data_IF_073684799417
#
_entry.id   IF_073684799417
#
_cell.length_a   1.000
_cell.length_b   1.000
_cell.length_c   1.000
_cell.angle_alpha   90.00
_cell.angle_beta   90.00
_cell.angle_gamma   90.00
#
_symmetry.space_group_name_H-M   'P 1'
#
loop_
_entity.id
_entity.type
_entity.pdbx_description
1 polymer ?
#
# COMPACT_ATOMS: atom_id res chain seq x y z
N UNK A 1 57.99 17.93 -37.58
CA UNK A 1 57.28 17.02 -36.72
C UNK A 1 56.15 16.25 -36.68
N UNK A 2 55.02 15.71 -37.29
CA UNK A 2 54.79 14.08 -37.42
C UNK A 2 53.65 14.40 -36.89
N UNK A 3 52.63 13.56 -37.68
CA UNK A 3 51.78 12.88 -37.08
C UNK A 3 49.92 13.34 -36.23
N UNK A 4 49.11 12.86 -36.26
CA UNK A 4 48.45 11.55 -37.19
C UNK A 4 46.51 12.33 -36.82
N UNK A 5 45.91 12.11 -37.48
CA UNK A 5 44.60 11.36 -36.87
C UNK A 5 44.79 10.05 -36.29
N UNK A 6 43.52 10.23 -35.25
CA UNK A 6 43.06 8.54 -35.10
C UNK A 6 41.39 9.54 -34.29
N UNK A 7 40.30 9.01 -35.69
CA UNK A 7 38.96 8.52 -35.13
C UNK A 7 38.97 7.18 -34.36
N UNK A 8 37.65 6.74 -33.91
CA UNK A 8 36.93 6.17 -33.87
C UNK A 8 36.52 4.86 -32.60
N UNK A 9 35.51 4.72 -31.55
CA UNK A 9 34.78 3.40 -31.32
C UNK A 9 35.15 3.07 -29.90
N UNK A 10 33.99 3.04 -29.19
CA UNK A 10 33.75 2.49 -28.04
C UNK A 10 33.40 2.66 -26.69
N UNK A 11 31.41 2.70 -26.73
CA UNK A 11 30.63 2.08 -26.04
C UNK A 11 30.87 2.00 -24.34
N UNK A 12 30.17 2.97 -23.88
CA UNK A 12 29.22 2.30 -22.91
C UNK A 12 28.52 4.07 -22.17
N UNK A 13 27.56 4.12 -22.34
CA UNK A 13 26.23 4.87 -21.71
C UNK A 13 26.48 4.53 -19.77
N UNK A 14 26.73 4.47 -19.36
CA UNK A 14 26.27 4.17 -17.84
C UNK A 14 26.15 5.74 -16.85
N UNK A 15 25.23 6.13 -17.09
CA UNK A 15 24.16 7.02 -16.07
C UNK A 15 24.53 6.33 -14.64
N UNK A 16 25.21 6.76 -13.61
CA UNK A 16 25.25 6.41 -12.22
C UNK A 16 24.38 6.50 -11.66
N UNK A 17 22.74 6.18 -11.86
CA UNK A 17 22.07 6.00 -11.27
C UNK A 17 22.11 6.72 -9.57
N UNK A 18 21.97 7.57 -8.66
CA UNK A 18 22.42 7.99 -7.04
C UNK A 18 21.82 6.93 -6.40
N UNK A 19 22.70 6.20 -5.59
CA UNK A 19 22.29 5.73 -4.31
C UNK A 19 21.00 6.19 -4.18
N UNK A 20 19.87 5.01 -3.77
CA UNK A 20 19.08 5.70 -2.74
C UNK A 20 19.42 5.78 -1.61
N UNK A 21 19.41 7.29 -1.39
CA UNK A 21 19.47 7.92 0.41
C UNK A 21 18.72 7.37 0.88
N UNK A 22 18.24 6.42 1.94
CA UNK A 22 17.49 5.95 3.07
C UNK A 22 18.17 7.82 4.07
N UNK A 23 17.41 8.46 4.96
CA UNK A 23 17.10 8.89 5.96
C UNK A 23 16.81 10.77 6.08
N UNK A 24 16.00 10.83 5.03
CA UNK A 24 15.01 11.92 5.70
C UNK A 24 13.80 12.51 5.19
N UNK A 25 12.69 11.03 5.86
CA UNK A 25 11.28 11.21 6.17
C UNK A 25 10.92 12.06 6.62
N UNK A 26 10.38 13.54 5.63
CA UNK A 26 10.01 15.01 6.45
C UNK A 26 9.44 14.67 7.20
N UNK A 27 9.82 15.06 8.53
CA UNK A 27 8.47 15.80 9.22
C UNK A 27 8.24 16.87 8.43
N UNK A 28 6.90 16.87 7.87
CA UNK A 28 6.25 17.91 7.92
C UNK A 28 4.78 18.22 7.96
N UNK A 29 5.00 19.15 9.50
CA UNK A 29 3.95 19.17 10.14
C UNK A 29 2.58 18.38 10.77
N UNK A 30 2.18 18.48 11.72
CA UNK A 30 1.03 17.80 12.58
C UNK A 30 -0.15 18.60 11.74
N UNK A 31 -0.42 18.30 10.37
CA UNK A 31 -1.53 18.43 9.50
C UNK A 31 -2.22 17.45 10.35
N UNK A 32 -3.56 17.88 10.86
CA UNK A 32 -4.80 17.15 11.34
C UNK A 32 -5.26 16.68 10.09
N UNK A 33 -5.39 14.83 10.00
CA UNK A 33 -6.04 14.41 8.70
C UNK A 33 -7.02 15.01 8.58
N UNK A 34 -6.89 15.70 6.99
CA UNK A 34 -8.41 16.24 6.74
C UNK A 34 -9.54 15.58 6.94
N UNK A 35 -10.61 16.20 7.58
CA UNK A 35 -12.04 15.92 8.20
C UNK A 35 -12.60 14.22 7.38
N UNK A 36 -12.13 14.24 5.89
CA UNK A 36 -12.71 13.20 4.90
C UNK A 36 -11.43 11.72 5.22
N UNK A 37 -10.45 11.98 5.30
CA UNK A 37 -9.12 10.94 5.18
C UNK A 37 -9.76 9.65 5.90
N UNK A 38 -10.60 9.44 6.83
CA UNK A 38 -10.62 8.49 7.16
C UNK A 38 -11.80 7.66 6.17
N UNK A 39 -12.81 8.80 5.33
CA UNK A 39 -13.96 8.42 4.73
C UNK A 39 -13.10 7.80 3.65
N UNK A 40 -12.04 8.22 3.31
CA UNK A 40 -11.11 8.19 1.90
C UNK A 40 -10.74 6.82 2.21
N UNK A 41 -10.46 6.99 3.61
CA UNK A 41 -9.59 5.59 3.49
C UNK A 41 -10.38 4.24 3.90
N UNK A 42 -11.92 4.37 3.99
CA UNK A 42 -13.11 3.83 3.65
C UNK A 42 -13.43 3.15 2.66
N UNK A 43 -13.59 4.30 1.82
CA UNK A 43 -13.45 4.13 0.69
C UNK A 43 -12.82 3.27 -0.17
N UNK A 44 -11.73 3.75 0.23
CA UNK A 44 -10.55 2.92 -0.51
C UNK A 44 -10.38 1.33 -0.12
N UNK A 45 -10.77 0.99 1.16
CA UNK A 45 -11.29 -0.25 1.19
C UNK A 45 -12.35 -1.17 0.87
N UNK A 46 -13.70 -0.15 0.28
CA UNK A 46 -14.59 -0.70 -0.18
C UNK A 46 -14.42 -1.43 -1.48
N UNK A 47 -13.39 -0.59 -2.70
CA UNK A 47 -12.69 -1.10 -3.22
C UNK A 47 -12.18 -2.59 -3.57
N UNK A 48 -11.39 -2.69 -2.73
CA UNK A 48 -10.95 -4.08 -2.49
C UNK A 48 -11.81 -5.05 -1.60
N UNK A 49 -13.23 -4.52 -1.07
CA UNK A 49 -14.49 -5.31 0.18
C UNK A 49 -14.94 -5.96 -1.60
N UNK A 50 -15.14 -5.62 -2.35
CA UNK A 50 -15.98 -5.28 -3.96
C UNK A 50 -15.09 -6.37 -4.43
N UNK A 51 -13.95 -6.59 -5.00
CA UNK A 51 -13.02 -7.38 -5.72
C UNK A 51 -13.13 -8.86 -4.81
N UNK A 52 -12.92 -9.02 -3.22
CA UNK A 52 -13.41 -9.85 -2.30
C UNK A 52 -14.30 -10.42 -2.89
N UNK A 53 -15.48 -9.74 -2.49
CA UNK A 53 -16.67 -10.09 -2.49
C UNK A 53 -16.88 -10.71 -3.92
N UNK A 54 -16.61 -10.32 -5.23
CA UNK A 54 -16.54 -10.93 -6.56
C UNK A 54 -16.06 -12.48 -6.17
N UNK A 55 -15.77 -13.21 -5.85
CA UNK A 55 -15.45 -14.39 -5.11
C UNK A 55 -13.93 -14.97 -5.90
N UNK A 56 -13.03 -14.01 -6.60
CA UNK A 56 -11.99 -14.20 -7.22
C UNK A 56 -10.75 -15.17 -6.49
N UNK A 57 -11.10 -14.96 -5.04
CA UNK A 57 -10.41 -15.66 -3.88
C UNK A 57 -10.55 -16.77 -3.06
N UNK A 58 -11.74 -16.90 -3.84
CA UNK A 58 -12.59 -18.26 -3.18
C UNK A 58 -11.90 -19.66 -4.07
N UNK A 59 -11.90 -19.26 -4.89
CA UNK A 59 -10.96 -20.34 -6.52
C UNK A 59 -9.69 -19.78 -6.89
N UNK A 60 -8.83 -20.36 -6.02
CA UNK A 60 -7.41 -20.08 -6.26
C UNK A 60 -7.21 -20.05 -7.73
N UNK A 61 -7.84 -21.45 -8.63
CA UNK A 61 -7.92 -21.86 -9.79
C UNK A 61 -8.15 -20.80 -10.77
N UNK A 62 -8.91 -20.27 -10.82
CA UNK A 62 -9.81 -19.29 -11.32
C UNK A 62 -9.06 -17.54 -10.92
N UNK A 63 -8.25 -17.80 -10.13
CA UNK A 63 -7.73 -16.53 -10.15
C UNK A 63 -6.90 -16.00 -11.25
N UNK A 64 -7.16 -14.44 -12.04
CA UNK A 64 -6.47 -14.47 -13.27
C UNK A 64 -5.47 -13.34 -12.94
N UNK A 65 -4.71 -12.79 -13.68
CA UNK A 65 -3.80 -12.13 -13.32
C UNK A 65 -4.11 -10.93 -12.96
N UNK A 66 -5.07 -10.28 -13.76
CA UNK A 66 -6.07 -8.78 -14.09
C UNK A 66 -6.45 -8.94 -12.48
N UNK A 67 -6.87 -9.91 -12.23
CA UNK A 67 -7.64 -9.66 -10.44
C UNK A 67 -6.90 -9.61 -9.37
N UNK A 68 -5.66 -10.20 -9.68
CA UNK A 68 -4.38 -9.69 -8.52
C UNK A 68 -3.99 -8.73 -8.38
N UNK A 69 -3.80 -8.15 -10.19
CA UNK A 69 -3.30 -6.69 -10.52
C UNK A 69 -4.36 -5.36 -9.71
N UNK A 70 -5.61 -5.85 -10.21
CA UNK A 70 -6.89 -4.80 -9.20
C UNK A 70 -6.62 -5.03 -8.05
N UNK A 71 -6.25 -6.21 -7.19
CA UNK A 71 -6.33 -5.96 -5.66
C UNK A 71 -4.93 -5.56 -5.46
N UNK A 72 -4.38 -5.45 -6.28
CA UNK A 72 -2.74 -4.65 -5.87
C UNK A 72 -3.20 -2.91 -5.81
N UNK A 73 -3.76 -2.56 -6.61
CA UNK A 73 -3.91 -1.31 -6.93
C UNK A 73 -4.85 -0.49 -6.14
N UNK A 74 -5.80 -1.41 -6.05
CA UNK A 74 -6.95 -0.94 -4.91
C UNK A 74 -6.16 -1.20 -3.19
N UNK A 75 -4.74 -1.97 -3.13
CA UNK A 75 -4.41 -2.21 -1.53
C UNK A 75 -3.22 -0.86 -1.48
N UNK A 76 -2.73 -0.45 -2.98
CA UNK A 76 -1.97 0.53 -2.84
C UNK A 76 -2.55 1.51 -2.51
N UNK A 77 -4.10 2.08 -3.23
CA UNK A 77 -4.41 3.45 -2.73
C UNK A 77 -5.35 3.40 -1.28
N UNK A 78 -5.57 2.06 -0.59
CA UNK A 78 -5.88 2.24 0.75
C UNK A 78 -4.91 2.58 1.49
N UNK A 79 -3.25 2.63 1.32
CA UNK A 79 -2.48 2.67 1.80
C UNK A 79 -1.68 4.11 2.14
N UNK A 80 -2.34 4.64 0.68
CA UNK A 80 -1.81 5.82 0.47
C UNK A 80 -3.27 6.62 1.09
N UNK A 81 -4.10 6.30 1.26
CA UNK A 81 -5.45 6.86 2.13
C UNK A 81 -4.96 6.88 3.75
N UNK A 82 -4.61 5.87 4.28
CA UNK A 82 -3.90 5.29 5.30
C UNK A 82 -2.86 6.45 5.65
N UNK A 83 -2.24 6.59 5.00
CA UNK A 83 -0.71 7.50 4.94
C UNK A 83 -1.41 8.84 5.36
N UNK A 84 -2.31 9.44 4.68
CA UNK A 84 -2.81 10.90 4.58
C UNK A 84 -3.87 10.56 5.98
N UNK A 85 -4.22 9.60 6.51
CA UNK A 85 -5.27 9.58 7.24
C UNK A 85 -4.26 9.55 8.97
N UNK A 86 -2.42 8.81 8.95
CA UNK A 86 -2.15 9.24 9.77
C UNK A 86 -2.31 7.44 10.54
N UNK A 87 -2.11 6.42 9.80
CA UNK A 87 -2.75 5.52 10.24
C UNK A 87 -2.07 3.65 10.32
N UNK A 88 -0.90 4.09 10.73
CA UNK A 88 0.44 3.34 10.93
C UNK A 88 0.13 1.87 10.84
N UNK A 89 -0.53 1.24 11.93
CA UNK A 89 -0.83 -0.12 12.16
C UNK A 89 -1.41 -0.51 11.03
N UNK A 90 -2.56 0.48 9.88
CA UNK A 90 -3.14 0.15 8.90
C UNK A 90 -1.55 0.20 7.66
N UNK A 91 -1.00 1.26 7.60
CA UNK A 91 -0.43 1.20 6.32
C UNK A 91 0.76 -0.25 6.89
N UNK A 92 0.99 -0.74 7.99
CA UNK A 92 1.93 -1.71 8.07
C UNK A 92 1.52 -3.10 7.77
N UNK A 93 -0.05 -2.96 7.80
CA UNK A 93 -0.85 -4.34 7.40
C UNK A 93 -1.07 -4.04 6.07
N UNK A 94 -0.79 -3.36 4.91
CA UNK A 94 -0.82 -2.96 3.85
C UNK A 94 0.29 -3.70 3.06
N UNK A 95 1.66 -2.82 4.10
CA UNK A 95 3.14 -3.57 3.52
C UNK A 95 3.32 -4.99 3.50
N UNK A 96 2.42 -5.29 4.69
CA UNK A 96 2.54 -6.98 4.82
C UNK A 96 2.35 -7.83 3.81
N UNK A 97 0.62 -6.90 3.06
CA UNK A 97 -0.14 -7.72 2.90
C UNK A 97 0.69 -7.49 1.22
N UNK A 98 1.16 -6.78 0.95
CA UNK A 98 1.70 -6.50 -0.67
C UNK A 98 2.65 -7.44 -0.86
N UNK A 99 3.77 -7.76 -0.57
CA UNK A 99 4.43 -8.55 -0.29
C UNK A 99 3.84 -10.07 -0.50
N UNK A 100 2.60 -10.42 0.00
CA UNK A 100 1.89 -11.97 -0.34
C UNK A 100 1.13 -11.42 -1.77
N UNK A 101 0.57 -10.09 -2.23
CA UNK A 101 -0.13 -9.89 -3.34
C UNK A 101 1.77 -9.80 -4.89
N UNK A 102 2.77 -9.38 -4.13
CA UNK A 102 3.80 -9.13 -4.78
C UNK A 102 4.13 -10.83 -5.69
N UNK A 103 4.11 -11.53 -4.50
CA UNK A 103 4.46 -13.21 -4.71
C UNK A 103 3.44 -13.53 -5.95
N UNK A 104 2.29 -13.45 -5.79
CA UNK A 104 1.00 -13.67 -6.83
C UNK A 104 1.30 -13.26 -8.18
N UNK A 105 1.43 -12.06 -8.21
CA UNK A 105 1.49 -11.21 -9.46
C UNK A 105 2.61 -11.94 -10.03
N UNK A 106 4.20 -12.42 -9.17
CA UNK A 106 5.69 -12.95 -9.98
C UNK A 106 4.60 -14.43 -10.37
N UNK A 107 4.38 -15.31 -9.29
CA UNK A 107 3.89 -16.56 -10.27
C UNK A 107 2.18 -16.74 -9.21
N UNK A 108 1.76 -16.62 -10.14
CA UNK A 108 0.24 -17.28 -9.98
C UNK A 108 -0.08 -18.44 -9.29
N UNK A 109 1.14 -19.69 -9.59
CA UNK A 109 0.76 -20.99 -9.06
C UNK A 109 0.61 -21.04 -7.51
N UNK A 110 1.86 -19.65 -6.97
CA UNK A 110 1.79 -19.55 -5.46
C UNK A 110 0.26 -19.48 -4.50
N UNK A 111 -0.67 -19.20 -5.68
CA UNK A 111 -2.19 -18.60 -5.15
C UNK A 111 -2.55 -20.21 -4.60
N UNK A 112 -2.45 -19.71 -3.21
CA UNK A 112 -3.09 -21.23 -2.06
C UNK A 112 -4.47 -20.83 -1.47
N UNK A 113 -5.07 -21.58 -1.27
CA UNK A 113 -6.43 -21.27 -0.20
C UNK A 113 -6.17 -20.28 0.49
N UNK A 114 -4.87 -20.82 1.54
CA UNK A 114 -4.19 -19.93 2.82
C UNK A 114 -3.80 -18.83 2.49
N UNK A 115 -3.35 -18.19 1.50
CA UNK A 115 -2.88 -17.01 1.02
C UNK A 115 -4.37 -15.62 0.44
N UNK A 116 -4.83 -16.59 -0.10
CA UNK A 116 -6.70 -15.96 -0.55
C UNK A 116 -7.54 -15.65 0.42
N UNK A 117 -7.47 -16.68 1.61
CA UNK A 117 -8.35 -16.48 2.82
C UNK A 117 -7.32 -15.02 4.15
N UNK A 118 -5.83 -14.84 3.48
CA UNK A 118 -5.90 -14.25 4.50
C UNK A 118 -5.82 -12.79 3.70
N UNK A 119 -6.31 -12.53 2.15
CA UNK A 119 -6.17 -11.61 1.47
C UNK A 119 -7.86 -11.09 2.13
N UNK A 120 -8.91 -11.95 2.10
CA UNK A 120 -9.92 -11.85 2.51
C UNK A 120 -10.33 -11.36 3.85
N UNK A 121 -9.29 -12.18 4.85
CA UNK A 121 -9.67 -11.51 6.56
C UNK A 121 -9.33 -10.14 6.67
N UNK A 122 -7.90 -9.84 5.91
CA UNK A 122 -7.11 -8.47 6.03
C UNK A 122 -8.30 -7.06 5.67
N UNK A 123 -9.30 -7.62 4.67
CA UNK A 123 -10.14 -6.73 4.63
C UNK A 123 -11.21 -6.44 5.80
N UNK A 124 -11.87 -7.70 6.76
CA UNK A 124 -12.08 -7.68 7.81
C UNK A 124 -11.52 -6.92 8.85
N UNK A 125 -10.05 -7.31 9.15
CA UNK A 125 -9.06 -6.51 10.21
C UNK A 125 -9.40 -5.29 9.63
N UNK A 126 -8.93 -4.67 8.93
CA UNK A 126 -8.33 -3.35 8.25
C UNK A 126 -9.97 -2.36 8.32
N UNK A 127 -10.98 -2.98 7.95
CA UNK A 127 -11.89 -2.22 8.40
C UNK A 127 -12.41 -1.96 9.85
N UNK A 128 -12.00 -2.98 10.95
CA UNK A 128 -12.22 -2.57 12.21
C UNK A 128 -10.91 -1.69 12.79
N UNK A 129 -9.90 -1.69 12.32
CA UNK A 129 -8.94 -0.58 12.66
C UNK A 129 -9.53 0.47 11.84
N UNK A 130 -9.64 0.70 10.75
CA UNK A 130 -10.39 2.07 10.83
C UNK A 130 -11.41 2.54 11.71
N UNK A 131 -12.36 1.81 11.73
CA UNK A 131 -13.69 2.03 13.07
C UNK A 131 -12.56 2.68 13.93
N UNK A 132 -12.28 1.62 14.24
CA UNK A 132 -11.65 1.83 16.19
C UNK A 132 -10.88 3.14 15.81
N UNK A 133 -10.38 3.76 14.71
CA UNK A 133 -9.54 4.83 14.72
C UNK A 133 -10.98 6.12 14.60
N UNK A 134 -11.78 5.97 14.43
CA UNK A 134 -12.95 7.26 14.50
C UNK A 134 -12.99 7.78 15.57
N UNK A 135 -13.33 6.09 16.59
CA UNK A 135 -13.60 6.21 18.21
C UNK A 135 -12.62 7.26 18.91
N UNK A 136 -11.35 6.48 18.77
CA UNK A 136 -10.32 7.15 19.47
C UNK A 136 -10.27 8.58 19.30
N UNK A 137 -10.25 9.12 18.23
CA UNK A 137 -10.55 10.63 17.75
C UNK A 137 -11.70 11.17 18.14
N UNK A 138 -12.21 10.56 18.75
CA UNK A 138 -14.07 11.49 19.51
C UNK A 138 -13.75 11.55 20.87
N UNK A 139 -12.94 10.74 21.88
CA UNK A 139 -13.05 10.50 23.14
C UNK A 139 -12.28 11.46 24.25
N UNK A 140 -11.22 12.30 23.31
CA UNK A 140 -10.22 13.17 23.91
C UNK A 140 -10.84 14.80 24.14
N UNK A 141 -12.13 14.35 24.80
CA UNK A 141 -12.88 15.77 25.58
C UNK A 141 -12.66 15.24 27.02
N UNK A 142 -11.33 15.80 27.67
CA UNK A 142 -10.97 16.31 28.92
C UNK A 142 -11.81 17.40 29.19
N UNK A 143 -13.02 16.72 30.10
CA UNK A 143 -13.81 17.76 30.87
C UNK A 143 -13.16 18.90 31.47
N UNK A 144 -13.60 19.52 31.50
CA UNK A 144 -13.15 21.49 32.46
C UNK A 144 -12.97 20.58 34.05
N UNK A 145 -11.64 20.45 34.46
CA UNK A 145 -11.30 20.48 35.90
C UNK A 145 -12.00 21.58 37.15
N UNK A 146 -13.61 21.90 37.13
CA UNK A 146 -13.65 22.79 38.10
C UNK A 146 -13.38 22.39 39.65
N UNK A 147 -12.51 22.79 40.01
CA UNK A 147 -12.48 22.57 41.41
C UNK A 147 -11.49 23.85 42.36
#
# INVERSE_FOLDING_TARGET
MRNAHYLNMGQHAYIAMPFYNDSKRQQSLPLRPPRNAVASTLDALKKIEVIVSDGCLNHPETLTQDDILAYALALLQLRECAGIAQMERLMNACDALAVTVSTLIDDRANASPKKCEALSRFVVHARDMILMSENESAECVIPPLNS
#
